data_IF_136487971518
#
_entry.id   IF_136487971518
#
_cell.length_a   1.000
_cell.length_b   1.000
_cell.length_c   1.000
_cell.angle_alpha   90.00
_cell.angle_beta   90.00
_cell.angle_gamma   90.00
#
_symmetry.space_group_name_H-M   'P 1'
#
loop_
_entity.id
_entity.type
_entity.pdbx_description
1 polymer ?
#
# COMPACT_ATOMS: atom_id res chain seq x y z
N UNK A 1 -29.48 -11.61 42.00
CA UNK A 1 -28.91 -10.40 41.72
C UNK A 1 -27.26 -10.58 41.35
N UNK A 2 -26.79 -10.29 39.85
CA UNK A 2 -25.90 -10.79 39.50
C UNK A 2 -24.54 -9.68 40.29
N UNK A 3 -23.35 -10.11 40.75
CA UNK A 3 -22.55 -9.48 41.77
C UNK A 3 -22.04 -8.84 40.50
N UNK A 4 -21.35 -7.60 40.83
CA UNK A 4 -20.74 -6.78 39.66
C UNK A 4 -19.58 -7.50 39.47
N UNK A 5 -19.24 -7.13 38.23
CA UNK A 5 -17.77 -7.41 37.57
C UNK A 5 -16.93 -6.68 38.31
N UNK A 6 -15.65 -6.97 38.66
CA UNK A 6 -14.66 -6.55 39.51
C UNK A 6 -13.16 -6.28 38.14
N UNK A 7 -13.04 -5.32 38.57
CA UNK A 7 -11.88 -5.09 37.19
C UNK A 7 -10.04 -5.55 38.06
N UNK A 8 -9.44 -6.11 36.81
CA UNK A 8 -8.28 -6.23 37.72
C UNK A 8 -7.91 -4.91 37.38
N UNK A 9 -6.29 -4.31 38.49
CA UNK A 9 -6.37 -3.17 38.47
C UNK A 9 -4.68 -2.87 37.26
N UNK A 10 -4.52 -4.46 37.09
CA UNK A 10 -3.07 -4.57 36.40
C UNK A 10 -3.15 -4.79 35.07
N UNK A 11 -4.28 -5.36 34.71
CA UNK A 11 -4.78 -5.89 33.30
C UNK A 11 -5.99 -5.57 32.37
N UNK A 12 -6.64 -4.77 33.31
CA UNK A 12 -8.04 -3.76 33.03
C UNK A 12 -9.16 -4.72 32.67
N UNK A 13 -8.72 -6.64 33.17
CA UNK A 13 -9.57 -7.47 32.85
C UNK A 13 -11.02 -7.72 34.06
N UNK A 14 -11.75 -8.15 33.21
CA UNK A 14 -13.23 -7.89 34.10
C UNK A 14 -13.22 -9.24 34.61
N UNK A 15 -13.52 -9.86 35.76
CA UNK A 15 -14.00 -11.28 36.21
C UNK A 15 -14.61 -11.18 37.03
N UNK A 16 -15.54 -12.58 36.93
CA UNK A 16 -16.22 -12.85 38.39
C UNK A 16 -16.07 -12.94 39.53
N UNK A 17 -16.60 -13.02 40.62
CA UNK A 17 -15.54 -12.41 41.60
C UNK A 17 -15.20 -13.90 42.33
N UNK A 18 -15.01 -14.65 41.92
CA UNK A 18 -14.26 -15.95 42.74
C UNK A 18 -12.70 -16.00 42.59
N UNK A 19 -12.31 -15.57 41.45
CA UNK A 19 -11.32 -15.67 41.33
C UNK A 19 -10.16 -14.66 41.19
N UNK A 20 -10.70 -13.14 41.35
CA UNK A 20 -10.06 -11.85 41.18
C UNK A 20 -8.31 -11.91 42.53
N UNK A 21 -8.46 -12.69 43.38
CA UNK A 21 -7.31 -12.10 44.31
C UNK A 21 -5.90 -13.02 43.83
N UNK A 22 -6.90 -14.03 43.24
CA UNK A 22 -5.62 -15.20 42.43
C UNK A 22 -4.88 -14.71 41.36
N UNK A 23 -5.91 -14.61 40.39
CA UNK A 23 -5.76 -13.88 38.92
C UNK A 23 -4.65 -12.31 39.67
N UNK A 24 -5.38 -11.26 40.66
CA UNK A 24 -4.15 -10.32 41.00
C UNK A 24 -2.86 -10.77 41.26
N UNK A 25 -2.77 -11.90 42.25
CA UNK A 25 -1.41 -12.11 42.52
C UNK A 25 -0.51 -12.92 41.09
N UNK A 26 -0.96 -13.71 40.79
CA UNK A 26 -0.52 -14.18 39.06
C UNK A 26 -0.20 -13.05 38.10
N UNK A 27 -0.78 -12.22 38.28
CA UNK A 27 -0.70 -10.94 37.18
C UNK A 27 0.42 -9.69 37.55
N UNK A 28 0.24 -9.56 38.73
CA UNK A 28 1.17 -8.69 39.73
C UNK A 28 2.59 -8.97 39.72
N UNK A 29 3.05 -10.30 39.65
CA UNK A 29 3.98 -11.14 39.02
C UNK A 29 4.04 -11.40 37.75
N UNK A 30 3.57 -11.24 36.64
CA UNK A 30 3.57 -11.38 35.26
C UNK A 30 4.38 -9.84 34.91
N UNK A 31 5.91 -10.22 34.56
CA UNK A 31 6.51 -9.43 33.58
C UNK A 31 6.26 -8.96 32.01
N UNK A 32 5.73 -8.26 31.77
CA UNK A 32 5.18 -8.13 29.77
C UNK A 32 6.41 -7.40 29.52
N UNK A 33 6.80 -7.38 28.38
CA UNK A 33 7.35 -6.69 27.63
C UNK A 33 6.89 -5.59 26.76
N UNK A 34 7.40 -4.54 27.04
CA UNK A 34 6.81 -3.02 26.06
C UNK A 34 7.16 -3.48 24.29
N UNK A 35 6.39 -3.35 23.68
CA UNK A 35 6.46 -3.59 22.57
C UNK A 35 6.71 -2.07 21.90
N UNK A 36 7.07 -0.99 22.52
CA UNK A 36 7.87 0.21 21.94
C UNK A 36 9.38 -0.13 22.74
N UNK A 37 9.93 -0.15 23.91
CA UNK A 37 11.05 -0.06 24.18
C UNK A 37 11.76 -1.37 24.53
N UNK A 38 11.11 -2.23 24.66
CA UNK A 38 11.11 -3.89 25.07
C UNK A 38 11.63 -4.39 26.39
N UNK A 39 11.42 -3.38 27.30
CA UNK A 39 11.83 -3.44 28.44
C UNK A 39 10.97 -3.89 29.30
N UNK A 40 10.75 -4.83 29.99
CA UNK A 40 10.43 -6.24 30.79
C UNK A 40 9.88 -4.88 31.41
N UNK A 41 8.32 -4.64 31.88
CA UNK A 41 7.40 -4.12 33.03
C UNK A 41 6.54 -4.77 33.88
N UNK A 42 6.63 -4.68 34.96
CA UNK A 42 4.93 -5.52 35.79
C UNK A 42 3.79 -4.75 36.23
N UNK A 43 3.23 -3.73 35.73
CA UNK A 43 2.49 -2.61 35.23
C UNK A 43 2.61 -2.30 33.94
N UNK A 44 1.96 -2.15 33.61
CA UNK A 44 1.20 -1.39 31.82
C UNK A 44 1.08 -0.05 31.95
N UNK A 45 0.64 0.49 33.28
CA UNK A 45 0.31 1.94 33.32
C UNK A 45 1.49 2.49 33.98
N UNK A 46 2.04 1.98 34.36
CA UNK A 46 3.52 2.53 35.22
C UNK A 46 4.19 2.77 34.27
N UNK A 47 4.42 1.97 33.29
CA UNK A 47 5.30 1.41 31.86
C UNK A 47 5.16 2.83 30.65
N UNK A 48 3.72 2.86 30.25
CA UNK A 48 2.99 3.45 29.62
C UNK A 48 2.97 5.05 30.11
N UNK A 49 3.40 5.19 31.05
CA UNK A 49 3.71 7.02 31.47
C UNK A 49 4.54 6.77 31.29
N UNK A 50 5.78 6.77 31.71
CA UNK A 50 7.11 7.10 31.39
C UNK A 50 7.55 6.09 30.26
N UNK A 51 7.28 5.64 29.27
CA UNK A 51 8.17 4.70 28.23
C UNK A 51 8.18 5.91 27.18
N UNK A 52 9.25 6.58 26.59
CA UNK A 52 9.86 8.05 25.63
C UNK A 52 9.87 6.35 24.23
N UNK A 53 10.09 5.39 24.19
CA UNK A 53 10.65 4.60 23.90
C UNK A 53 12.18 4.58 24.00
N UNK A 54 12.82 3.63 23.69
CA UNK A 54 14.64 3.63 24.09
C UNK A 54 14.64 4.64 22.51
N UNK A 55 15.64 5.63 22.46
CA UNK A 55 15.87 5.79 20.96
C UNK A 55 17.33 5.15 20.62
N UNK A 56 16.99 4.07 19.90
CA UNK A 56 17.50 3.31 18.84
C UNK A 56 17.88 3.63 17.88
N UNK A 57 19.70 4.10 17.55
CA UNK A 57 20.25 4.15 16.90
C UNK A 57 19.50 3.48 15.48
N UNK A 58 19.03 4.47 14.45
CA UNK A 58 18.83 3.97 13.33
C UNK A 58 19.67 2.92 12.49
N UNK A 59 19.65 2.25 11.54
CA UNK A 59 20.73 1.44 11.36
C UNK A 59 21.58 2.48 10.20
N UNK A 60 22.86 2.59 10.29
CA UNK A 60 23.93 3.55 10.01
C UNK A 60 23.65 4.14 8.86
N UNK A 61 23.65 3.20 7.75
CA UNK A 61 23.20 3.34 6.35
C UNK A 61 21.73 4.10 6.18
N UNK A 62 20.58 3.97 6.71
CA UNK A 62 19.64 4.61 7.17
C UNK A 62 20.19 6.31 7.71
N UNK A 63 20.93 6.56 8.36
CA UNK A 63 21.19 7.90 9.27
C UNK A 63 21.75 8.84 7.78
N UNK A 64 22.08 8.32 6.86
CA UNK A 64 22.51 8.35 5.41
C UNK A 64 21.26 9.67 4.90
N UNK A 65 20.37 9.75 5.39
CA UNK A 65 19.27 10.39 4.96
C UNK A 65 18.63 11.39 5.77
N UNK A 66 19.07 12.70 5.71
CA UNK A 66 18.87 13.82 6.35
C UNK A 66 17.63 13.67 6.74
N UNK A 67 17.00 13.92 7.85
CA UNK A 67 15.65 13.73 8.31
C UNK A 67 14.41 12.08 8.49
N UNK A 68 15.36 11.25 7.94
CA UNK A 68 14.67 9.62 8.69
C UNK A 68 14.81 8.83 10.10
N UNK A 69 15.67 9.83 10.37
CA UNK A 69 16.36 10.09 12.11
C UNK A 69 15.20 10.87 12.94
N UNK A 70 14.51 11.74 12.71
CA UNK A 70 13.77 12.44 13.21
C UNK A 70 12.88 11.88 14.26
N UNK A 71 12.11 10.56 13.65
CA UNK A 71 11.21 9.97 14.22
C UNK A 71 11.58 8.49 14.73
N UNK A 72 10.55 7.77 15.74
CA UNK A 72 10.19 6.18 15.86
C UNK A 72 10.34 6.07 14.87
N UNK A 73 10.53 5.08 14.21
CA UNK A 73 10.12 3.92 12.81
C UNK A 73 10.47 2.61 13.15
N UNK A 74 10.99 2.41 14.48
CA UNK A 74 11.16 1.12 14.93
C UNK A 74 10.00 0.15 15.11
N UNK A 75 8.88 0.33 15.20
CA UNK A 75 8.20 -0.76 14.69
C UNK A 75 7.78 -0.72 13.39
N UNK A 76 8.52 -0.40 12.50
CA UNK A 76 7.81 -0.08 11.21
C UNK A 76 9.22 -0.63 10.32
N UNK A 77 10.11 -0.70 11.22
CA UNK A 77 11.52 -1.21 10.35
C UNK A 77 12.13 -2.31 10.71
N UNK A 78 13.15 -2.87 10.36
CA UNK A 78 13.69 -4.43 10.77
C UNK A 78 14.73 -3.58 11.22
N UNK A 79 15.38 -4.03 11.84
CA UNK A 79 17.21 -4.34 12.23
C UNK A 79 18.27 -3.84 11.44
N UNK A 80 18.07 -4.58 10.32
CA UNK A 80 18.60 -4.57 9.15
C UNK A 80 17.75 -4.33 7.91
N UNK A 81 17.72 -4.00 7.03
CA UNK A 81 17.68 -4.30 5.09
C UNK A 81 18.68 -4.39 4.62
N UNK A 82 18.96 -5.52 4.09
CA UNK A 82 20.29 -5.89 3.30
C UNK A 82 20.61 -5.16 2.23
N UNK A 83 21.34 -4.64 1.42
CA UNK A 83 21.52 -4.62 -0.04
C UNK A 83 20.28 -2.84 -0.77
N UNK A 84 19.85 -2.58 0.23
CA UNK A 84 19.25 -1.20 0.23
C UNK A 84 20.19 0.02 -0.54
N UNK A 85 20.22 0.35 -1.76
CA UNK A 85 20.53 1.61 -2.18
C UNK A 85 19.91 2.44 -2.93
N UNK A 86 20.53 3.56 -3.07
CA UNK A 86 19.82 4.86 -3.75
C UNK A 86 19.35 4.52 -5.03
N UNK A 87 17.64 5.01 -5.33
CA UNK A 87 17.52 4.59 -6.77
C UNK A 87 18.21 4.78 -7.76
N UNK A 88 19.48 6.27 -7.73
CA UNK A 88 20.16 5.65 -8.63
C UNK A 88 21.61 5.50 -8.74
N UNK A 89 21.44 4.73 -7.88
CA UNK A 89 22.91 3.82 -7.40
C UNK A 89 22.73 2.07 -7.50
N UNK A 90 21.66 2.37 -8.25
CA UNK A 90 21.35 0.81 -8.13
C UNK A 90 22.37 0.22 -9.19
N UNK A 91 22.71 -0.97 -8.84
CA UNK A 91 23.46 -2.24 -9.49
C UNK A 91 23.08 -2.89 -10.44
N UNK A 92 23.53 -2.95 -11.44
CA UNK A 92 23.09 -4.03 -12.24
C UNK A 92 22.35 -5.10 -12.08
N UNK A 93 22.81 -5.90 -11.21
CA UNK A 93 22.19 -6.86 -10.15
C UNK A 93 20.71 -6.81 -9.46
N UNK A 94 20.83 -5.05 -9.11
CA UNK A 94 19.28 -5.26 -8.38
C UNK A 94 18.60 -4.76 -9.27
N UNK A 95 19.19 -3.72 -10.46
CA UNK A 95 18.06 -3.58 -11.84
C UNK A 95 17.79 -4.58 -12.40
N UNK A 96 18.69 -5.32 -12.68
CA UNK A 96 17.88 -6.99 -13.39
C UNK A 96 16.49 -7.51 -12.37
N UNK A 97 16.85 -7.43 -11.18
CA UNK A 97 15.13 -8.07 -10.34
C UNK A 97 13.75 -7.41 -10.90
N UNK A 98 14.16 -6.18 -11.69
CA UNK A 98 13.09 -5.12 -11.67
C UNK A 98 12.79 -5.78 -13.02
N UNK A 99 11.08 -6.03 -13.31
CA UNK A 99 10.55 -6.12 -14.83
C UNK A 99 10.80 -4.64 -15.26
N UNK A 100 10.51 -3.41 -14.52
CA UNK A 100 10.69 -2.00 -14.67
C UNK A 100 10.73 -1.53 -13.63
N UNK A 101 11.99 -0.91 -13.68
CA UNK A 101 12.48 0.65 -12.95
C UNK A 101 11.70 1.46 -12.47
N UNK A 102 11.47 1.73 -10.91
CA UNK A 102 11.05 2.66 -10.34
C UNK A 102 11.79 3.98 -11.14
N UNK A 103 11.20 5.13 -10.96
CA UNK A 103 11.86 6.51 -11.85
C UNK A 103 11.49 7.43 -11.07
N UNK A 104 12.58 8.14 -10.82
CA UNK A 104 11.96 9.65 -10.39
C UNK A 104 11.58 10.98 -11.59
N UNK A 105 10.79 11.70 -11.41
CA UNK A 105 10.22 12.45 -12.64
C UNK A 105 10.43 13.73 -12.06
N UNK A 106 10.84 14.69 -12.84
CA UNK A 106 10.88 16.28 -12.62
C UNK A 106 9.23 16.64 -12.89
N UNK A 107 9.16 17.41 -11.41
CA UNK A 107 8.50 18.46 -11.63
C UNK A 107 8.38 19.84 -12.07
N UNK A 108 8.06 20.16 -13.35
CA UNK A 108 8.08 21.27 -13.72
C UNK A 108 7.19 22.69 -13.14
N UNK A 109 6.01 22.11 -12.88
CA UNK A 109 5.21 23.17 -12.62
C UNK A 109 3.98 23.09 -11.46
N UNK A 110 4.61 22.86 -10.15
CA UNK A 110 4.25 22.30 -8.85
C UNK A 110 2.74 22.94 -8.46
N UNK A 111 1.65 22.05 -8.40
CA UNK A 111 0.41 22.75 -7.97
C UNK A 111 0.97 23.37 -6.83
N UNK A 112 -0.01 24.96 -6.40
CA UNK A 112 0.20 25.66 -5.39
C UNK A 112 -0.16 24.91 -3.90
N UNK A 113 0.35 24.86 -2.96
CA UNK A 113 -0.46 24.38 -1.73
C UNK A 113 -2.11 24.75 -1.38
N UNK A 114 -1.85 26.03 -1.72
CA UNK A 114 -3.23 26.66 -0.67
C UNK A 114 -4.24 26.00 -2.30
N UNK A 115 -4.26 25.34 -3.18
CA UNK A 115 -5.30 24.88 -3.96
C UNK A 115 -5.02 23.21 -3.29
N UNK A 116 -4.13 22.94 -3.27
CA UNK A 116 -4.37 21.67 -2.73
C UNK A 116 -5.18 21.47 -1.63
N UNK A 117 -4.93 22.30 -0.54
CA UNK A 117 -5.50 22.62 0.83
C UNK A 117 -7.01 22.91 0.59
N UNK A 118 -7.58 23.68 -0.10
CA UNK A 118 -8.74 24.22 -0.33
C UNK A 118 -9.38 22.59 -1.07
N UNK A 119 -8.81 21.78 -2.28
CA UNK A 119 -9.42 20.97 -2.49
C UNK A 119 -9.77 20.03 -1.63
N UNK A 120 -8.09 19.45 -0.75
CA UNK A 120 -9.02 18.53 0.27
C UNK A 120 -10.00 19.09 1.40
N UNK A 121 -9.71 19.89 1.53
CA UNK A 121 -10.76 20.33 2.49
C UNK A 121 -12.20 20.47 2.23
N UNK A 122 -12.38 20.33 0.38
CA UNK A 122 -13.80 20.49 0.09
C UNK A 122 -14.24 18.84 0.55
N UNK A 123 -13.25 18.56 -0.77
CA UNK A 123 -13.08 16.64 -0.71
C UNK A 123 -13.87 16.17 0.89
N UNK A 124 -12.95 16.42 2.01
CA UNK A 124 -13.64 15.37 3.64
C UNK A 124 -14.95 16.26 3.82
N UNK A 125 -15.59 16.63 3.54
CA UNK A 125 -17.60 16.33 3.52
C UNK A 125 -17.78 15.51 2.72
N UNK A 126 -17.17 14.84 1.61
CA UNK A 126 -17.60 13.36 0.39
C UNK A 126 -17.26 12.18 1.37
N UNK A 127 -16.66 12.63 3.13
CA UNK A 127 -16.05 11.09 3.40
C UNK A 127 -15.76 9.94 2.31
N UNK A 128 -15.02 10.13 1.06
CA UNK A 128 -15.07 9.01 0.51
C UNK A 128 -12.98 8.96 0.70
N UNK A 129 -12.39 8.67 2.34
CA UNK A 129 -11.15 8.83 2.52
C UNK A 129 -11.07 7.52 3.52
N UNK A 130 -9.74 7.10 3.72
CA UNK A 130 -9.57 6.17 4.82
C UNK A 130 -8.84 7.07 6.35
N UNK A 131 -9.62 6.95 7.22
CA UNK A 131 -9.27 7.95 8.15
C UNK A 131 -8.09 7.06 9.50
N UNK A 132 -6.81 7.39 9.97
CA UNK A 132 -6.32 6.57 11.29
C UNK A 132 -5.98 7.65 12.36
N UNK A 133 -5.52 7.19 13.39
CA UNK A 133 -5.35 7.79 14.57
C UNK A 133 -4.85 6.61 14.91
N UNK A 134 -2.88 6.91 15.36
CA UNK A 134 -1.98 5.98 15.89
C UNK A 134 -1.81 4.82 15.06
N UNK A 135 -2.28 4.56 14.11
CA UNK A 135 -1.95 3.72 13.16
C UNK A 135 -3.37 2.89 12.92
N UNK A 136 -4.69 2.97 14.01
CA UNK A 136 -5.43 2.77 13.53
C UNK A 136 -7.06 3.00 13.08
N UNK A 137 -7.48 2.14 12.25
CA UNK A 137 -7.95 3.08 11.68
C UNK A 137 -9.36 3.62 12.62
N UNK A 138 -9.65 4.37 12.14
CA UNK A 138 -10.90 4.95 13.56
C UNK A 138 -12.40 4.48 12.65
N UNK A 139 -12.23 4.10 11.57
CA UNK A 139 -13.80 3.16 11.19
C UNK A 139 -13.31 2.34 10.17
N UNK A 140 -14.37 1.44 10.24
CA UNK A 140 -14.36 0.24 9.01
C UNK A 140 -14.14 1.10 7.81
N UNK A 141 -12.65 0.70 7.23
CA UNK A 141 -12.20 1.37 6.07
C UNK A 141 -13.01 0.87 4.66
N UNK A 142 -13.59 1.42 4.22
CA UNK A 142 -14.65 0.68 3.03
C UNK A 142 -16.13 1.20 2.86
N UNK A 143 -16.75 0.80 1.53
CA UNK A 143 -18.04 1.47 1.27
C UNK A 143 -19.16 0.83 2.45
N UNK A 144 -19.01 1.34 3.72
CA UNK A 144 -20.28 0.91 4.36
C UNK A 144 -21.20 2.35 4.72
N UNK A 145 -22.36 2.26 4.78
CA UNK A 145 -22.92 3.59 5.14
C UNK A 145 -22.45 3.90 6.68
N UNK A 146 -21.73 5.37 7.11
CA UNK A 146 -21.14 5.42 8.10
C UNK A 146 -22.39 5.69 9.06
N UNK A 147 -22.30 5.77 10.51
CA UNK A 147 -23.29 6.21 11.70
C UNK A 147 -22.63 7.83 11.59
N UNK A 148 -24.12 8.79 11.79
CA UNK A 148 -23.61 10.32 12.60
C UNK A 148 -22.20 10.37 13.29
N UNK A 149 -22.10 9.67 13.92
CA UNK A 149 -20.57 9.37 15.13
C UNK A 149 -19.06 9.01 14.47
N UNK A 150 -19.55 8.39 13.77
CA UNK A 150 -18.19 7.91 12.96
C UNK A 150 -18.32 9.01 11.70
N UNK A 151 -18.87 9.36 11.37
CA UNK A 151 -18.64 10.52 9.89
C UNK A 151 -18.15 11.62 11.03
N UNK A 152 -18.33 12.27 12.14
CA UNK A 152 -17.89 13.32 13.26
C UNK A 152 -16.70 12.99 13.22
N UNK A 153 -15.96 11.92 13.93
CA UNK A 153 -14.83 11.12 14.34
C UNK A 153 -13.78 11.46 12.75
N UNK A 154 -14.14 10.93 11.80
CA UNK A 154 -13.64 10.65 10.33
C UNK A 154 -12.85 12.65 10.43
N UNK A 155 -14.23 13.63 9.78
CA UNK A 155 -13.99 14.23 9.87
C UNK A 155 -12.84 15.64 10.57
N UNK A 156 -13.43 15.20 12.40
CA UNK A 156 -12.21 15.51 13.03
C UNK A 156 -10.82 14.87 13.08
N UNK A 157 -10.58 13.80 12.90
CA UNK A 157 -9.27 12.94 12.40
C UNK A 157 -8.87 13.83 11.01
N UNK A 158 -9.34 14.31 9.98
CA UNK A 158 -8.73 14.73 8.68
C UNK A 158 -8.47 16.11 9.18
N UNK A 159 -9.38 16.74 9.82
CA UNK A 159 -8.86 18.26 10.25
C UNK A 159 -7.45 18.01 11.03
N UNK A 160 -7.53 17.52 11.84
CA UNK A 160 -6.08 17.30 12.93
C UNK A 160 -4.84 16.46 11.91
N UNK A 161 -5.26 16.03 11.26
CA UNK A 161 -4.44 15.36 10.19
C UNK A 161 -3.82 16.75 9.08
N UNK A 162 -5.07 17.44 8.75
CA UNK A 162 -4.02 18.73 7.86
C UNK A 162 -3.68 19.67 8.47
N UNK A 163 -4.37 19.80 10.01
CA UNK A 163 -3.36 20.63 10.93
C UNK A 163 -2.05 20.64 11.53
N UNK A 164 -2.14 19.10 11.45
CA UNK A 164 -0.07 18.59 11.93
C UNK A 164 0.47 18.24 10.76
N UNK A 165 -0.31 18.33 9.51
CA UNK A 165 0.71 17.81 8.30
C UNK A 165 1.36 19.47 8.16
N UNK A 166 0.52 20.41 8.20
CA UNK A 166 0.90 21.74 8.05
C UNK A 166 1.44 22.74 8.78
N UNK A 167 1.68 22.17 10.42
CA UNK A 167 1.69 22.75 11.30
C UNK A 167 3.24 23.33 11.77
N UNK A 168 4.56 22.99 10.34
CA UNK A 168 5.87 23.56 10.36
C UNK A 168 5.73 25.31 9.98
N UNK A 169 4.38 25.30 9.82
CA UNK A 169 4.19 27.11 9.33
C UNK A 169 4.13 28.03 10.13
N UNK A 170 4.08 27.64 11.83
CA UNK A 170 3.68 28.28 12.87
C UNK A 170 4.71 28.60 13.51
N UNK A 171 6.21 28.19 13.33
CA UNK A 171 7.19 28.37 14.68
C UNK A 171 8.20 29.42 14.18
N UNK A 172 7.71 30.12 13.32
CA UNK A 172 8.47 31.40 12.87
C UNK A 172 7.86 32.69 13.15
N UNK A 173 5.97 32.17 13.59
CA UNK A 173 5.59 33.24 14.40
C UNK A 173 4.86 33.38 15.86
N UNK A 174 5.23 33.69 16.74
CA UNK A 174 4.56 33.66 18.02
C UNK A 174 3.24 33.68 17.99
N UNK A 175 3.26 32.22 18.81
CA UNK A 175 2.55 31.52 19.73
C UNK A 175 2.16 29.77 19.87
N UNK A 176 3.04 29.25 20.58
CA UNK A 176 2.66 28.08 20.26
C UNK A 176 1.09 27.39 20.20
N UNK A 177 0.67 27.12 19.29
CA UNK A 177 -0.73 26.59 19.54
C UNK A 177 -1.09 25.02 19.93
N UNK A 178 -1.43 25.26 20.72
CA UNK A 178 -2.25 24.04 21.74
C UNK A 178 -2.05 22.19 21.53
N UNK A 179 -1.31 21.85 20.44
CA UNK A 179 -1.37 20.25 20.12
C UNK A 179 0.10 20.12 20.50
N UNK A 180 0.20 19.06 22.11
CA UNK A 180 1.26 18.82 22.56
C UNK A 180 1.71 17.57 21.90
N UNK A 181 3.14 17.20 22.34
CA UNK A 181 3.56 15.86 21.89
C UNK A 181 2.70 14.39 22.50
N UNK A 182 1.41 14.93 22.81
CA UNK A 182 0.74 13.82 23.54
C UNK A 182 -0.59 13.85 22.60
N UNK A 183 -0.93 14.60 21.96
CA UNK A 183 -1.46 14.30 20.87
C UNK A 183 -1.18 13.02 20.24
N UNK A 184 -2.54 12.47 19.27
CA UNK A 184 -2.24 11.47 18.55
C UNK A 184 -1.83 11.64 17.36
N UNK A 185 -1.56 10.63 16.80
CA UNK A 185 -0.82 10.87 15.46
C UNK A 185 -2.04 10.91 14.48
N UNK A 186 -2.57 11.52 13.22
CA UNK A 186 -3.60 11.28 12.55
C UNK A 186 -3.25 11.64 11.53
N UNK A 187 -3.69 10.46 10.30
CA UNK A 187 -3.30 11.00 9.06
C UNK A 187 -4.72 10.45 8.28
N UNK A 188 -4.50 10.70 6.88
CA UNK A 188 -6.19 10.33 5.93
C UNK A 188 -5.65 9.96 4.68
N UNK A 189 -5.53 9.13 4.17
CA UNK A 189 -5.69 8.47 3.12
C UNK A 189 -6.69 8.49 2.03
N UNK A 190 -6.30 8.62 0.32
CA UNK A 190 -7.29 8.81 -0.65
C UNK A 190 -8.52 9.57 -0.38
N UNK A 191 -7.96 10.67 -0.21
CA UNK A 191 -9.02 11.87 -0.05
C UNK A 191 -9.05 12.28 -1.91
N UNK A 192 -10.02 12.00 -2.55
CA UNK A 192 -10.26 11.67 -3.65
C UNK A 192 -10.95 13.34 -4.25
N UNK A 193 -10.11 13.47 -5.14
CA UNK A 193 -10.45 15.16 -5.61
C UNK A 193 -10.02 15.10 -7.00
N UNK A 194 -11.14 15.98 -8.06
CA UNK A 194 -10.78 16.69 -8.78
C UNK A 194 -10.34 17.86 -8.96
N UNK A 195 -10.32 18.48 -8.56
CA UNK A 195 -9.94 19.76 -8.41
C UNK A 195 -8.07 20.10 -8.75
N UNK A 196 -7.21 18.55 -8.49
CA UNK A 196 -6.17 18.46 -8.48
C UNK A 196 -5.71 17.42 -9.47
N UNK A 197 -5.95 17.56 -10.89
CA UNK A 197 -6.12 16.70 -11.58
C UNK A 197 -4.25 16.08 -11.86
N UNK A 198 -3.92 14.42 -11.91
CA UNK A 198 -2.54 13.89 -12.33
C UNK A 198 -3.24 13.16 -13.60
N UNK A 199 -2.09 13.18 -14.26
CA UNK A 199 -1.87 11.76 -15.65
C UNK A 199 -0.47 11.15 -15.41
N UNK A 200 -0.83 9.93 -16.24
CA UNK A 200 0.37 8.91 -16.02
C UNK A 200 1.66 10.06 -16.95
N UNK A 201 2.95 10.09 -16.51
CA UNK A 201 4.12 10.75 -17.32
C UNK A 201 4.15 10.08 -19.02
N UNK A 202 4.61 11.62 -18.99
CA UNK A 202 4.60 11.51 -20.81
C UNK A 202 5.75 10.25 -21.07
N UNK A 203 6.76 9.98 -20.71
CA UNK A 203 7.07 9.12 -20.87
C UNK A 203 7.07 7.81 -20.51
N UNK A 204 5.85 7.67 -19.88
CA UNK A 204 5.10 6.19 -19.61
C UNK A 204 3.84 6.44 -21.00
N UNK A 205 3.72 7.55 -21.18
CA UNK A 205 2.23 7.31 -22.17
C UNK A 205 3.19 7.26 -23.12
N UNK A 206 4.33 7.61 -23.50
CA UNK A 206 4.98 7.60 -25.11
C UNK A 206 5.52 6.27 -25.29
N UNK A 207 5.81 5.31 -24.26
CA UNK A 207 6.14 4.30 -24.28
C UNK A 207 5.87 2.49 -23.96
N UNK A 208 4.53 2.80 -23.11
CA UNK A 208 4.21 2.10 -22.99
C UNK A 208 2.29 2.06 -23.52
N UNK A 209 1.51 1.07 -23.63
CA UNK A 209 0.52 1.12 -24.16
C UNK A 209 -0.58 1.17 -22.78
N UNK A 210 -1.59 2.17 -22.20
CA UNK A 210 -2.53 2.21 -21.27
C UNK A 210 -3.55 1.62 -21.55
N UNK A 211 -4.13 0.78 -20.28
CA UNK A 211 -5.72 0.15 -20.59
C UNK A 211 -6.52 1.38 -19.78
N UNK A 212 -6.55 2.52 -20.06
CA UNK A 212 -7.39 3.34 -19.83
C UNK A 212 -8.11 3.20 -18.62
N UNK A 213 -7.85 2.87 -17.35
CA UNK A 213 -8.14 2.80 -15.99
C UNK A 213 -7.39 3.31 -15.26
N UNK A 214 -7.28 4.85 -15.09
CA UNK A 214 -6.56 5.76 -14.63
C UNK A 214 -7.48 6.01 -13.42
N UNK A 215 -7.11 6.07 -12.04
CA UNK A 215 -8.01 6.03 -11.23
C UNK A 215 -7.70 7.80 -10.79
N UNK A 216 -9.40 8.32 -10.05
CA UNK A 216 -8.69 9.50 -9.81
C UNK A 216 -7.92 9.98 -8.39
N UNK A 217 -7.40 11.40 -8.86
CA UNK A 217 -6.69 11.77 -8.22
C UNK A 217 -7.03 11.40 -6.44
N UNK A 218 -6.28 10.50 -5.85
CA UNK A 218 -5.97 10.17 -4.47
C UNK A 218 -5.00 11.33 -3.83
N UNK A 219 -5.73 12.08 -2.22
CA UNK A 219 -4.64 12.92 -1.43
C UNK A 219 -4.38 12.15 -0.40
N UNK A 220 -3.08 11.69 0.15
CA UNK A 220 -3.07 11.69 1.43
C UNK A 220 -2.51 12.55 2.38
N UNK A 221 -2.71 12.94 2.82
CA UNK A 221 -2.50 14.17 4.48
C UNK A 221 -1.87 13.41 5.28
N UNK A 222 -0.77 13.67 5.42
CA UNK A 222 -0.25 12.71 6.37
C UNK A 222 0.88 13.70 7.16
N UNK A 223 1.20 13.88 8.37
CA UNK A 223 2.18 14.46 9.11
C UNK A 223 3.22 14.00 9.28
N UNK A 224 4.69 14.70 9.61
CA UNK A 224 5.87 14.32 9.91
C UNK A 224 5.71 13.15 11.14
N UNK A 225 6.51 11.96 10.88
CA UNK A 225 6.27 11.11 11.79
C UNK A 225 5.39 9.85 11.20
N UNK A 226 4.47 10.44 10.28
CA UNK A 226 3.38 8.98 9.98
C UNK A 226 4.29 7.92 8.42
N UNK A 227 3.93 7.03 9.00
CA UNK A 227 4.08 5.41 8.12
C UNK A 227 3.08 5.02 7.10
N UNK A 228 3.17 5.13 6.07
CA UNK A 228 2.55 3.96 4.97
C UNK A 228 3.43 2.45 5.27
N UNK A 229 3.17 1.26 5.38
CA UNK A 229 3.56 -0.06 5.81
C UNK A 229 4.25 -0.51 4.16
N UNK A 230 4.41 -1.49 4.49
CA UNK A 230 4.87 -2.51 2.75
C UNK A 230 3.30 -2.92 2.51
N UNK A 231 2.94 -2.28 1.30
CA UNK A 231 2.10 -2.75 0.20
C UNK A 231 2.59 -2.54 -1.08
N UNK A 232 1.75 -3.15 -1.99
CA UNK A 232 1.27 -2.34 -3.51
C UNK A 232 0.16 -1.63 -3.60
N UNK A 233 -0.16 -0.96 -4.79
CA UNK A 233 -1.01 -0.09 -5.18
C UNK A 233 -2.48 -1.12 -6.31
N UNK A 234 -2.71 -2.30 -5.07
CA UNK A 234 -3.65 -2.86 -6.21
C UNK A 234 -3.31 -3.63 -7.45
N UNK A 235 -1.90 -3.86 -7.97
CA UNK A 235 -1.55 -4.88 -8.90
C UNK A 235 -1.03 -3.52 -9.25
N UNK A 236 -1.73 -2.39 -9.51
CA UNK A 236 -1.20 -1.00 -10.63
C UNK A 236 0.28 -0.32 -10.29
N UNK A 237 0.53 0.05 -11.71
CA UNK A 237 1.31 0.97 -11.33
C UNK A 237 1.12 2.11 -10.89
N UNK A 238 1.56 2.90 -9.74
CA UNK A 238 1.85 4.02 -9.10
C UNK A 238 2.64 5.38 -9.99
N UNK A 239 1.63 6.29 -10.04
CA UNK A 239 2.18 8.02 -9.59
C UNK A 239 2.08 8.66 -8.92
N UNK A 240 3.11 9.41 -8.03
CA UNK A 240 3.05 10.05 -6.61
C UNK A 240 3.73 11.22 -6.64
N UNK A 241 3.08 12.31 -6.34
CA UNK A 241 3.68 13.79 -6.39
C UNK A 241 3.15 14.17 -5.03
N UNK A 242 4.98 14.82 -4.29
CA UNK A 242 3.97 15.45 -3.15
C UNK A 242 3.79 17.08 -3.68
N UNK A 243 3.20 17.61 -2.59
CA UNK A 243 2.90 19.24 -2.61
C UNK A 243 3.43 20.09 -1.62
N UNK A 244 4.08 20.96 -1.76
CA UNK A 244 4.69 21.92 -0.57
C UNK A 244 6.10 21.28 0.05
N UNK A 245 6.53 21.40 1.18
CA UNK A 245 7.42 21.69 1.56
C UNK A 245 7.56 19.82 2.29
N UNK A 246 6.55 19.29 1.64
CA UNK A 246 6.40 17.70 1.86
C UNK A 246 7.80 16.87 1.40
N UNK A 247 8.15 15.97 2.45
CA UNK A 247 9.14 14.89 2.19
C UNK A 247 8.46 13.56 2.48
N UNK A 248 8.93 12.90 1.18
CA UNK A 248 9.09 11.52 2.15
C UNK A 248 10.12 10.18 1.42
N UNK A 249 10.45 9.41 2.49
CA UNK A 249 11.27 8.62 1.97
C UNK A 249 10.67 7.31 1.76
N UNK A 250 10.49 6.52 0.43
CA UNK A 250 10.37 5.64 0.15
C UNK A 250 10.99 4.65 -0.08
N UNK A 251 10.92 3.09 0.55
CA UNK A 251 11.75 1.91 0.70
C UNK A 251 10.93 1.48 -0.29
N UNK A 252 11.55 0.38 -1.65
CA UNK A 252 10.88 0.15 -3.01
C UNK A 252 11.67 -1.62 -2.74
N UNK A 253 10.78 -2.29 -3.22
CA UNK A 253 11.27 -3.43 -3.79
C UNK A 253 10.54 -4.35 -4.33
N UNK A 254 11.66 -4.95 -5.62
CA UNK A 254 10.96 -5.74 -7.25
C UNK A 254 9.79 -6.83 -6.79
N UNK A 255 8.92 -6.89 -7.35
CA UNK A 255 7.84 -7.64 -7.13
C UNK A 255 8.22 -9.64 -7.95
N UNK A 256 9.57 -9.52 -7.37
CA UNK A 256 9.92 -11.09 -7.86
C UNK A 256 9.15 -12.30 -6.97
N UNK A 257 8.55 -13.30 -7.59
CA UNK A 257 8.55 -14.43 -6.91
C UNK A 257 8.89 -14.68 -5.22
N UNK A 258 10.23 -14.26 -5.16
CA UNK A 258 10.76 -14.46 -3.46
C UNK A 258 9.83 -13.47 -2.80
N UNK A 259 9.91 -12.25 -3.26
CA UNK A 259 9.53 -11.03 -2.37
C UNK A 259 7.80 -11.19 -2.44
N UNK A 260 7.35 -11.11 -3.33
CA UNK A 260 5.61 -11.32 -3.37
C UNK A 260 5.12 -12.41 -2.70
N UNK A 261 6.10 -14.16 -2.63
CA UNK A 261 5.94 -14.80 -1.60
C UNK A 261 6.11 -14.14 -0.32
N UNK A 262 7.17 -14.07 0.38
CA UNK A 262 7.61 -13.00 1.37
C UNK A 262 6.42 -12.41 2.22
N UNK A 263 5.82 -11.01 1.14
CA UNK A 263 4.70 -10.23 1.36
C UNK A 263 3.44 -10.89 1.77
N UNK A 264 3.69 -11.95 0.58
CA UNK A 264 1.72 -13.05 0.54
C UNK A 264 1.49 -13.49 1.88
N UNK A 265 2.77 -14.20 2.95
CA UNK A 265 2.76 -14.89 3.39
C UNK A 265 2.64 -14.06 5.00
N UNK A 266 2.76 -13.30 5.03
CA UNK A 266 2.24 -11.85 5.74
C UNK A 266 0.92 -10.84 5.88
N UNK A 267 0.22 -11.84 4.75
CA UNK A 267 -1.10 -11.07 4.73
C UNK A 267 -2.01 -11.17 6.21
N UNK A 268 -2.54 -10.19 6.61
CA UNK A 268 -3.60 -9.65 7.53
C UNK A 268 -2.57 -9.44 8.73
N UNK A 269 -1.31 -9.16 8.40
CA UNK A 269 -0.10 -8.83 9.76
C UNK A 269 0.12 -7.23 9.21
N UNK A 270 -0.10 -6.62 10.75
CA UNK A 270 0.51 -5.14 10.70
C UNK A 270 2.47 -5.26 10.69
N UNK A 271 2.67 -4.42 10.16
CA UNK A 271 3.86 -3.78 10.48
C UNK A 271 4.97 -5.36 9.54
N UNK A 272 4.52 -5.57 8.55
CA UNK A 272 4.84 -6.39 7.24
C UNK A 272 6.66 -6.04 6.95
N UNK A 273 6.43 -4.72 6.82
CA UNK A 273 8.05 -4.67 6.45
C UNK A 273 8.85 -5.07 7.53
N UNK A 274 8.64 -4.33 9.09
CA UNK A 274 9.91 -5.07 10.21
C UNK A 274 9.48 -6.25 10.26
N UNK A 275 8.89 -7.28 9.48
CA UNK A 275 8.75 -9.16 9.40
C UNK A 275 9.44 -9.54 8.67
N UNK A 276 9.83 -8.84 7.18
CA UNK A 276 10.32 -9.42 6.06
C UNK A 276 11.77 -8.51 5.44
N UNK A 277 11.57 -7.61 6.06
CA UNK A 277 12.55 -6.40 5.50
C UNK A 277 13.89 -6.98 5.14
N UNK A 278 14.18 -7.68 6.40
CA UNK A 278 15.75 -8.22 6.58
C UNK A 278 15.68 -9.27 5.33
N UNK A 279 14.46 -10.22 4.85
CA UNK A 279 15.08 -11.10 3.83
C UNK A 279 14.49 -10.61 2.41
N UNK A 280 13.89 -9.34 1.96
CA UNK A 280 13.36 -8.38 0.85
C UNK A 280 14.88 -8.83 0.42
N UNK A 281 14.88 -8.71 -1.29
CA UNK A 281 15.97 -8.47 -2.29
C UNK A 281 15.80 -7.23 -3.09
N UNK A 282 16.95 -7.15 -3.55
CA UNK A 282 16.82 -5.64 -5.04
C UNK A 282 16.39 -4.21 -4.08
N UNK A 283 16.41 -4.00 -3.07
CA UNK A 283 15.93 -2.83 -2.21
C UNK A 283 15.97 -1.59 -2.43
N UNK A 284 15.58 -0.47 -3.10
CA UNK A 284 16.03 0.67 -3.72
C UNK A 284 15.31 1.68 -2.52
N UNK A 285 16.02 2.85 -2.03
CA UNK A 285 15.48 4.24 -1.47
C UNK A 285 15.44 5.30 -2.10
N UNK A 286 14.02 5.90 -2.25
CA UNK A 286 14.38 7.14 -3.23
C UNK A 286 13.36 7.85 -1.81
N UNK A 287 13.57 9.38 -2.31
CA UNK A 287 13.60 10.35 -1.23
C UNK A 287 12.67 11.32 -2.60
N UNK A 288 11.66 11.76 -2.13
CA UNK A 288 11.07 12.62 -3.16
C UNK A 288 10.66 14.15 -1.81
N UNK A 289 9.98 15.28 -3.13
CA UNK A 289 10.06 16.17 -2.45
C UNK A 289 9.00 17.22 -3.75
N UNK A 290 9.13 18.42 -3.52
CA UNK A 290 8.36 19.06 -4.48
C UNK A 290 8.85 19.13 -5.88
N UNK A 291 10.27 18.93 -5.87
CA UNK A 291 11.00 18.99 -7.57
C UNK A 291 11.11 17.45 -7.52
N UNK A 292 10.59 16.77 -7.15
CA UNK A 292 10.45 15.12 -7.53
C UNK A 292 9.27 14.61 -7.40
N UNK A 293 8.24 14.02 -8.53
CA UNK A 293 8.10 13.02 -7.74
C UNK A 293 8.16 11.32 -8.15
N UNK A 294 7.76 10.11 -8.20
CA UNK A 294 7.83 8.82 -7.80
C UNK A 294 6.76 8.41 -9.26
N UNK A 295 7.41 7.35 -10.12
CA UNK A 295 6.74 6.26 -11.04
C UNK A 295 7.21 5.25 -10.03
N UNK A 296 6.24 4.15 -10.18
CA UNK A 296 5.98 2.75 -9.74
C UNK A 296 5.55 2.00 -10.77
N UNK A 297 6.73 1.24 -10.71
CA UNK A 297 5.52 -0.52 -11.54
C UNK A 297 4.70 -1.16 -10.69
N UNK A 298 4.02 -1.44 -11.99
CA UNK A 298 3.33 -2.28 -11.32
C UNK A 298 3.43 -3.46 -10.42
N UNK A 299 2.70 -3.37 -9.17
CA UNK A 299 3.07 -4.92 -7.86
C UNK A 299 4.25 -4.38 -6.90
N UNK A 300 5.37 -3.31 -7.11
CA UNK A 300 6.53 -2.67 -6.68
C UNK A 300 6.04 -2.45 -5.21
N UNK A 301 6.32 -3.09 -4.35
CA UNK A 301 6.53 -3.55 -2.87
C UNK A 301 7.16 -1.94 -2.26
N UNK A 302 6.22 -1.21 -1.61
CA UNK A 302 6.49 -0.33 -1.19
C UNK A 302 6.56 0.06 0.21
N UNK A 303 7.23 0.99 0.88
CA UNK A 303 6.77 1.39 2.07
C UNK A 303 7.26 2.89 2.48
N UNK A 304 6.13 3.96 3.17
CA UNK A 304 6.57 5.44 2.79
C UNK A 304 6.39 6.22 4.31
N UNK A 305 7.45 6.89 4.06
CA UNK A 305 7.72 7.32 5.47
C UNK A 305 7.54 9.20 5.23
N UNK A 306 7.14 9.62 5.93
CA UNK A 306 6.37 11.34 6.06
C UNK A 306 8.09 11.64 6.98
N UNK A 307 8.53 12.44 5.92
CA UNK A 307 9.83 13.42 7.20
C UNK A 307 9.31 14.47 7.34
N UNK A 308 8.77 15.43 6.64
CA UNK A 308 8.25 16.28 6.53
C UNK A 308 6.84 16.34 6.24
N UNK A 309 6.29 16.67 7.03
CA UNK A 309 4.59 16.64 6.62
C UNK A 309 3.83 17.57 5.96
N UNK A 310 2.71 16.99 5.07
CA UNK A 310 2.27 17.41 3.96
C UNK A 310 1.14 16.37 3.01
N UNK A 311 0.74 17.29 2.03
CA UNK A 311 0.40 16.22 1.28
C UNK A 311 1.01 15.25 0.04
N UNK A 312 0.21 13.91 0.05
CA UNK A 312 1.26 13.47 -1.42
C UNK A 312 0.06 13.44 -1.93
N UNK A 313 -0.17 13.48 -3.63
CA UNK A 313 -1.18 12.90 -4.90
C UNK A 313 -0.65 11.77 -4.93
N UNK A 314 -1.13 11.00 -5.66
CA UNK A 314 -1.75 9.77 -6.26
C UNK A 314 -2.59 9.42 -7.36
N UNK A 315 -2.57 9.08 -8.24
CA UNK A 315 -2.81 8.24 -8.87
C UNK A 315 -2.44 7.12 -9.48
N UNK A 316 -3.10 5.87 -9.92
CA UNK A 316 -2.92 4.38 -10.03
C UNK A 316 -3.56 4.25 -11.55
N UNK A 317 -2.58 3.20 -12.48
CA UNK A 317 -3.07 3.25 -13.74
C UNK A 317 -2.67 1.86 -14.16
N UNK A 318 -2.89 0.99 -15.49
CA UNK A 318 -2.46 -0.06 -15.93
C UNK A 318 -2.09 0.12 -17.08
N UNK A 319 -0.97 -0.64 -17.03
CA UNK A 319 0.10 -1.23 -18.52
C UNK A 319 -0.48 -2.15 -19.06
N UNK A 320 -1.00 -2.70 -20.04
CA UNK A 320 -0.77 -3.63 -20.89
C UNK A 320 0.49 -4.34 -20.97
N UNK A 321 1.31 -3.77 -20.77
CA UNK A 321 2.69 -4.45 -20.76
C UNK A 321 3.32 -5.27 -19.41
N UNK A 322 2.73 -4.62 -18.55
CA UNK A 322 2.51 -5.01 -16.91
C UNK A 322 1.23 -6.20 -16.63
N UNK A 323 0.10 -6.34 -17.60
CA UNK A 323 -0.42 -7.31 -16.77
C UNK A 323 -0.28 -8.89 -16.33
N UNK A 324 1.21 -9.20 -17.10
CA UNK A 324 1.54 -10.60 -16.34
C UNK A 324 2.43 -10.40 -15.12
N UNK A 325 2.70 -9.48 -14.62
CA UNK A 325 3.62 -8.93 -13.47
C UNK A 325 2.11 -9.05 -12.06
N UNK A 326 1.36 -8.14 -12.65
CA UNK A 326 -0.38 -7.96 -12.18
C UNK A 326 -0.46 -9.77 -11.57
N UNK A 327 -0.88 -10.66 -12.44
CA UNK A 327 -1.04 -11.90 -12.45
C UNK A 327 -0.31 -12.81 -12.26
N UNK A 328 1.23 -12.78 -11.66
CA UNK A 328 1.81 -13.07 -10.72
C UNK A 328 2.09 -12.69 -9.31
N UNK A 329 1.49 -11.03 -8.97
CA UNK A 329 1.33 -10.83 -7.80
C UNK A 329 0.17 -11.54 -7.41
N UNK A 330 -1.33 -12.05 -7.97
CA UNK A 330 -2.49 -12.52 -7.25
C UNK A 330 -2.06 -14.12 -7.19
N UNK A 331 -1.27 -14.50 -7.93
CA UNK A 331 -0.84 -15.98 -8.32
C UNK A 331 -0.06 -15.95 -6.57
N UNK A 332 0.83 -15.55 -6.25
CA UNK A 332 1.91 -15.47 -4.93
C UNK A 332 0.85 -15.41 -3.75
N UNK A 333 -0.60 -14.41 -4.07
CA UNK A 333 -1.38 -14.39 -2.95
C UNK A 333 -2.64 -15.44 -3.10
N UNK A 334 -2.90 -15.89 -3.92
CA UNK A 334 -3.97 -16.91 -3.65
C UNK A 334 -3.98 -18.47 -2.50
N UNK A 335 -2.41 -18.73 -2.39
CA UNK A 335 -2.43 -19.77 -1.55
C UNK A 335 -3.03 -19.33 0.05
N UNK A 336 -3.09 -17.74 0.19
CA UNK A 336 -3.24 -16.84 1.40
C UNK A 336 -4.71 -16.30 1.12
N UNK A 337 -5.76 -16.38 0.28
CA UNK A 337 -7.30 -16.21 0.43
C UNK A 337 -7.93 -16.10 1.34
N UNK A 338 -7.60 -17.18 2.07
CA UNK A 338 -8.81 -16.88 3.25
C UNK A 338 -8.73 -16.11 4.47
N UNK A 339 -7.37 -15.67 4.05
CA UNK A 339 -6.46 -14.17 5.08
C UNK A 339 -6.84 -12.83 4.75
N UNK A 340 -6.79 -13.05 3.90
CA UNK A 340 -7.01 -11.44 3.06
C UNK A 340 -8.17 -11.11 2.01
N UNK A 341 -9.51 -12.09 1.61
CA UNK A 341 -10.02 -12.54 0.72
C UNK A 341 -10.78 -11.25 -0.23
N UNK A 342 -11.03 -10.08 0.51
CA UNK A 342 -11.08 -8.65 -0.26
C UNK A 342 -10.44 -8.04 -0.59
N UNK A 343 -8.82 -7.88 -0.34
CA UNK A 343 -8.02 -7.48 -1.29
C UNK A 343 -7.56 -8.37 -2.66
N UNK A 344 -7.47 -9.41 -2.46
CA UNK A 344 -7.05 -10.67 -3.02
C UNK A 344 -8.44 -10.71 -4.40
N UNK A 345 -9.66 -10.37 -4.26
CA UNK A 345 -10.91 -9.90 -4.99
C UNK A 345 -10.77 -8.78 -5.10
N UNK A 346 -9.98 -7.67 -4.99
CA UNK A 346 -9.84 -6.89 -5.65
C UNK A 346 -8.94 -6.36 -6.39
N UNK A 347 -7.79 -7.16 -6.31
CA UNK A 347 -6.58 -7.27 -7.21
C UNK A 347 -7.25 -8.23 -8.55
N UNK A 348 -7.83 -9.04 -8.05
CA UNK A 348 -8.53 -9.88 -9.15
C UNK A 348 -9.78 -9.29 -10.49
N UNK A 349 -10.43 -8.22 -10.04
CA UNK A 349 -11.04 -7.32 -9.89
C UNK A 349 -10.53 -6.56 -11.22
N UNK A 350 -9.47 -5.73 -10.70
CA UNK A 350 -8.62 -4.56 -11.24
C UNK A 350 -7.95 -5.52 -12.64
N UNK A 351 -7.25 -6.67 -12.07
CA UNK A 351 -6.69 -7.40 -13.29
C UNK A 351 -7.75 -7.66 -14.59
N UNK A 352 -8.80 -8.30 -14.52
CA UNK A 352 -9.41 -8.48 -15.19
C UNK A 352 -9.75 -7.54 -16.15
N UNK A 353 -10.30 -6.60 -15.34
CA UNK A 353 -11.03 -5.08 -16.08
C UNK A 353 -9.82 -4.49 -16.88
N UNK A 354 -8.52 -4.13 -16.62
CA UNK A 354 -7.58 -4.34 -17.03
C UNK A 354 -7.42 -4.95 -18.37
N UNK A 355 -7.33 -6.42 -18.15
CA UNK A 355 -7.36 -7.49 -19.58
C UNK A 355 -8.42 -7.60 -20.44
N UNK A 356 -9.41 -7.18 -20.02
CA UNK A 356 -10.69 -6.66 -20.91
C UNK A 356 -10.10 -5.29 -21.66
N UNK A 357 -9.63 -4.42 -20.78
CA UNK A 357 -9.36 -3.13 -21.80
C UNK A 357 -8.14 -3.27 -22.71
N UNK A 358 -7.34 -4.23 -22.42
CA UNK A 358 -5.86 -4.29 -23.41
C UNK A 358 -6.34 -5.19 -24.51
N UNK A 359 -7.24 -6.23 -24.37
CA UNK A 359 -7.66 -6.79 -25.80
C UNK A 359 -8.32 -6.25 -26.39
N UNK A 360 -8.89 -4.60 -26.23
CA UNK A 360 -9.46 -4.57 -26.93
C UNK A 360 -8.63 -3.07 -27.83
N UNK A 361 -7.20 -2.92 -27.35
CA UNK A 361 -6.37 -2.37 -27.65
C UNK A 361 -5.07 -2.84 -28.68
N UNK A 362 -5.54 -3.99 -29.16
CA UNK A 362 -4.35 -4.59 -30.23
C UNK A 362 -3.62 -4.45 -29.70
N UNK A 363 -2.59 -5.07 -28.50
CA UNK A 363 -1.54 -4.97 -28.56
C UNK A 363 -0.88 -5.74 -29.31
N UNK A 364 0.77 -5.21 -29.25
CA UNK A 364 1.57 -5.99 -30.24
C UNK A 364 1.57 -8.02 -29.85
N UNK A 365 1.61 -8.41 -30.65
CA UNK A 365 1.99 -10.05 -30.74
C UNK A 365 2.53 -10.78 -29.76
N UNK A 366 4.09 -10.35 -29.70
CA UNK A 366 4.85 -10.93 -28.12
C UNK A 366 4.23 -10.54 -26.99
N UNK A 367 3.61 -9.16 -26.58
CA UNK A 367 2.93 -8.35 -25.44
C UNK A 367 1.48 -9.26 -25.11
N UNK A 368 1.13 -9.85 -26.50
CA UNK A 368 -0.46 -10.21 -26.52
C UNK A 368 -0.55 -12.04 -26.12
N UNK A 369 0.64 -12.26 -26.20
CA UNK A 369 1.11 -13.76 -25.89
C UNK A 369 1.29 -14.00 -24.38
N UNK A 370 2.06 -13.29 -24.31
CA UNK A 370 2.40 -12.83 -22.47
C UNK A 370 1.47 -12.50 -21.70
N UNK A 371 0.31 -11.80 -22.28
CA UNK A 371 -1.07 -11.92 -21.20
C UNK A 371 -1.61 -13.01 -21.09
N UNK A 372 -1.55 -13.52 -22.62
CA UNK A 372 -2.82 -14.65 -22.89
C UNK A 372 -2.13 -15.78 -21.63
N UNK A 373 -0.94 -15.86 -22.34
CA UNK A 373 -0.35 -16.77 -20.94
C UNK A 373 -0.43 -16.68 -19.37
N UNK A 374 -0.34 -15.34 -18.90
CA UNK A 374 -0.33 -15.20 -17.36
C UNK A 374 -1.89 -15.24 -17.25
N UNK A 375 -3.11 -15.08 -18.25
CA UNK A 375 -4.08 -14.93 -17.99
C UNK A 375 -4.70 -16.45 -17.89
N UNK A 376 -4.26 -17.20 -18.32
CA UNK A 376 -4.28 -18.86 -18.68
C UNK A 376 -3.97 -19.69 -17.16
N UNK A 377 -2.68 -18.89 -16.78
CA UNK A 377 -2.37 -19.47 -15.68
C UNK A 377 -2.95 -19.31 -14.13
N UNK A 378 -3.65 -17.98 -14.23
CA UNK A 378 -4.62 -17.05 -13.11
C UNK A 378 -5.63 -17.96 -13.21
N UNK A 379 -6.20 -18.23 -14.25
CA UNK A 379 -7.65 -18.54 -14.65
C UNK A 379 -7.74 -20.23 -13.72
N UNK A 380 -6.91 -21.00 -14.38
CA UNK A 380 -6.66 -22.27 -13.74
C UNK A 380 -6.56 -22.52 -12.30
N UNK A 381 -5.71 -21.64 -11.61
CA UNK A 381 -5.17 -20.66 -10.23
C UNK A 381 -6.60 -20.56 -9.85
N UNK A 382 -7.45 -19.80 -10.14
CA UNK A 382 -8.75 -19.23 -9.72
C UNK A 382 -9.78 -20.25 -9.72
N UNK A 383 -9.67 -21.47 -10.58
CA UNK A 383 -10.97 -22.39 -10.48
C UNK A 383 -10.55 -23.52 -9.00
N UNK A 384 -10.07 -22.96 -8.10
CA UNK A 384 -9.96 -23.49 -6.85
C UNK A 384 -10.73 -22.99 -6.17
N UNK A 385 -10.82 -21.77 -6.06
CA UNK A 385 -11.62 -20.48 -5.37
C UNK A 385 -13.14 -21.05 -4.96
N UNK A 386 -13.83 -21.48 -4.21
CA UNK A 386 -15.22 -21.79 -4.58
C UNK A 386 -15.63 -19.94 -4.24
N UNK A 387 -15.46 -18.83 -4.88
CA UNK A 387 -16.12 -17.49 -4.18
C UNK A 387 -16.04 -16.98 -5.15
N UNK A 388 -15.78 -16.78 -6.61
CA UNK A 388 -16.02 -15.69 -7.21
C UNK A 388 -17.46 -14.97 -7.38
N UNK A 389 -17.24 -13.44 -7.36
CA UNK A 389 -18.17 -12.76 -6.84
C UNK A 389 -19.03 -12.95 -8.44
N UNK A 390 -20.46 -13.17 -8.69
CA UNK A 390 -20.88 -12.82 -10.07
C UNK A 390 -20.43 -11.99 -10.87
N UNK A 391 -19.93 -10.82 -10.61
CA UNK A 391 -18.84 -9.92 -11.48
C UNK A 391 -17.68 -10.28 -11.91
N UNK A 392 -17.36 -11.49 -11.04
CA UNK A 392 -15.86 -11.73 -11.89
C UNK A 392 -16.11 -13.03 -12.85
N UNK A 393 -17.37 -13.71 -12.36
CA UNK A 393 -17.76 -14.68 -13.72
C UNK A 393 -17.89 -13.87 -15.07
N UNK A 394 -18.94 -12.80 -15.30
CA UNK A 394 -19.30 -11.86 -16.32
C UNK A 394 -17.88 -11.70 -17.06
N UNK A 395 -16.88 -11.43 -16.09
CA UNK A 395 -15.98 -10.79 -17.02
C UNK A 395 -14.79 -11.85 -17.32
N UNK A 396 -15.08 -13.24 -16.31
CA UNK A 396 -14.33 -14.02 -17.28
C UNK A 396 -15.04 -15.22 -18.46
N UNK A 397 -16.39 -14.90 -18.49
CA UNK A 397 -17.09 -14.95 -19.63
C UNK A 397 -16.60 -14.40 -20.89
N UNK A 398 -16.57 -12.94 -20.60
CA UNK A 398 -16.22 -12.04 -21.51
C UNK A 398 -14.94 -12.08 -22.29
N UNK A 399 -13.86 -12.29 -21.43
CA UNK A 399 -12.45 -12.78 -22.28
C UNK A 399 -12.57 -13.89 -22.27
N UNK A 400 -13.21 -14.90 -22.38
CA UNK A 400 -13.07 -16.61 -22.87
C UNK A 400 -13.98 -16.28 -24.01
N UNK A 401 -14.68 -15.53 -24.05
CA UNK A 401 -15.20 -14.65 -25.72
C UNK A 401 -14.63 -13.96 -26.34
N UNK A 402 -13.47 -13.01 -25.96
CA UNK A 402 -12.96 -11.75 -26.88
C UNK A 402 -11.55 -13.36 -27.41
N UNK A 403 -11.21 -13.60 -26.19
CA UNK A 403 -10.24 -14.68 -26.87
C UNK A 403 -10.34 -16.08 -28.12
N UNK A 404 -11.48 -15.90 -28.26
CA UNK A 404 -12.09 -17.05 -28.83
C UNK A 404 -12.41 -16.58 -30.21
N UNK A 405 -12.31 -14.77 -30.10
CA UNK A 405 -12.32 -13.99 -31.66
C UNK A 405 -10.96 -13.65 -32.08
N UNK A 406 -10.17 -14.04 -30.94
CA UNK A 406 -8.80 -13.68 -31.33
C UNK A 406 -7.90 -15.41 -31.96
N UNK A 407 -8.45 -16.48 -31.25
CA UNK A 407 -7.96 -17.79 -32.10
C UNK A 407 -8.11 -17.79 -33.78
N UNK A 408 -9.07 -17.10 -34.47
CA UNK A 408 -9.25 -17.43 -35.67
C UNK A 408 -7.98 -16.53 -36.81
N UNK A 409 -7.71 -15.53 -35.79
CA UNK A 409 -6.66 -14.39 -36.31
C UNK A 409 -5.28 -15.00 -36.89
N UNK A 410 -4.95 -16.38 -35.66
CA UNK A 410 -3.52 -16.92 -35.71
C UNK A 410 -3.26 -17.73 -36.53
N UNK A 411 -4.38 -18.26 -37.24
CA UNK A 411 -4.77 -19.43 -38.36
C UNK A 411 -4.83 -18.48 -39.97
N UNK A 412 -3.56 -17.77 -40.03
CA UNK A 412 -3.23 -17.66 -41.68
C UNK A 412 -2.75 -19.21 -42.32
N UNK A 413 -2.80 -20.22 -42.12
CA UNK A 413 -2.03 -21.61 -42.55
C UNK A 413 -3.85 -22.08 -43.20
N UNK A 414 -3.59 -21.81 -44.04
CA UNK A 414 -4.77 -22.28 -45.05
C UNK A 414 -3.68 -23.55 -45.84
N UNK A 415 -3.39 -24.44 -44.97
CA UNK A 415 -2.76 -25.66 -45.27
C UNK A 415 -2.55 -26.82 -44.77
N UNK A 416 -3.28 -26.68 -43.70
CA UNK A 416 -3.46 -28.01 -42.30
C UNK A 416 -4.80 -28.35 -42.19
N UNK A 417 -5.25 -29.75 -42.57
CA UNK A 417 -6.11 -30.52 -42.52
C UNK A 417 -7.29 -30.10 -41.23
N UNK A 418 -8.36 -30.36 -41.49
CA UNK A 418 -9.47 -30.06 -40.08
C UNK A 418 -9.12 -31.39 -39.17
N UNK A 419 -8.59 -30.79 -38.43
CA UNK A 419 -8.36 -31.72 -36.58
C UNK A 419 -7.33 -31.63 -35.85
N UNK A 420 -6.74 -30.53 -35.33
CA UNK A 420 -6.02 -30.54 -34.71
C UNK A 420 -5.43 -29.06 -33.57
N UNK A 421 -6.27 -28.51 -32.82
CA UNK A 421 -5.78 -27.52 -32.15
C UNK A 421 -4.40 -26.62 -31.64
N UNK A 422 -4.45 -25.40 -32.65
CA UNK A 422 -2.64 -24.96 -32.92
C UNK A 422 -2.92 -24.09 -31.04
N UNK A 423 -3.90 -23.95 -30.11
CA UNK A 423 -3.19 -22.81 -29.07
C UNK A 423 -2.92 -24.25 -27.70
N UNK A 424 -3.18 -25.45 -28.21
CA UNK A 424 -2.64 -26.89 -27.48
C UNK A 424 -1.39 -26.90 -27.68
N UNK A 425 -1.00 -26.80 -29.40
CA UNK A 425 -0.30 -27.61 -29.79
C UNK A 425 0.95 -26.46 -29.93
N UNK A 426 0.82 -25.26 -29.74
CA UNK A 426 2.33 -24.19 -29.94
C UNK A 426 2.51 -23.60 -28.10
N UNK A 427 1.61 -24.33 -26.96
CA UNK A 427 1.53 -23.86 -25.69
C UNK A 427 2.38 -25.44 -25.04
N UNK A 428 2.00 -26.42 -25.91
CA UNK A 428 2.55 -27.87 -25.13
C UNK A 428 4.01 -28.33 -25.31
N UNK A 429 4.87 -26.89 -26.09
CA UNK A 429 6.20 -27.12 -26.82
C UNK A 429 7.33 -25.97 -26.08
N UNK A 430 6.57 -25.19 -24.80
CA UNK A 430 7.21 -24.17 -24.21
C UNK A 430 7.62 -24.94 -22.73
#
# INVERSE_FOLDING_TARGET
MPKARRMCPHCEKAFNTGNIAEHRRSCANQKSTCPVCYKQFIRERDHKRYCKGTLVELPTYLAQFPDFSKYNWREELPGTIPGLTPIHEASDATKSLWHRMPCLVHINNPVPEQDVYVAVNKSINTLSFHAYKNGLAVHGAGHQKHTPLERKAMKETAFISMHQAVKRRELKSTKPTLYSDRDPLCYVLNVWTEDIPLSPPAEIVSKYLLCGDTTQTGINVTPGGSCIGLHFDIGRSGYSVVFDDCVKVILLFPPTERNLGLFASTAGLPNRLARIGDQLEGGLIARIDKSLAIDLPSCALHAVFTTVGGFLGGINFSIVEELPIMAQAILAHLPFFERDPDAILEDIKIYLSALVRALSLSPPHDILISIIKSWLALDISMASIDSPSKWCQDEKEYISAALNKVRPLQCNCSAIGKGTHLVEEHFEAV
#
